data_IF_844254926379
#
_entry.id   IF_844254926379
#
_cell.length_a   1.000
_cell.length_b   1.000
_cell.length_c   1.000
_cell.angle_alpha   90.00
_cell.angle_beta   90.00
_cell.angle_gamma   90.00
#
_symmetry.space_group_name_H-M   'P 1'
#
loop_
_entity.id
_entity.type
_entity.pdbx_description
1 polymer ?
#
# COMPACT_ATOMS: atom_id res chain seq x y z
N UNK A 1 -74.38 -3.48 36.90
CA UNK A 1 -74.21 -4.38 35.46
C UNK A 1 -74.20 -3.75 34.62
N UNK A 2 -74.51 -2.47 33.99
CA UNK A 2 -74.30 -1.67 32.71
C UNK A 2 -72.74 -0.55 32.74
N UNK A 3 -72.55 -0.45 34.02
CA UNK A 3 -71.30 0.03 34.52
C UNK A 3 -69.79 -0.60 34.24
N UNK A 4 -70.39 -2.14 35.07
CA UNK A 4 -69.65 -3.23 34.65
C UNK A 4 -68.49 -3.80 33.49
N UNK A 5 -70.16 -3.65 32.38
CA UNK A 5 -69.87 -3.99 31.13
C UNK A 5 -69.44 -2.97 29.99
N UNK A 6 -69.31 -1.30 30.74
CA UNK A 6 -68.48 -0.25 30.27
C UNK A 6 -67.07 -0.48 30.86
N UNK A 7 -66.72 -0.76 31.80
CA UNK A 7 -65.50 -0.94 32.34
C UNK A 7 -64.58 -2.35 31.66
N UNK A 8 -65.38 -3.35 31.61
CA UNK A 8 -64.62 -4.38 30.88
C UNK A 8 -64.45 -3.83 29.32
N UNK A 9 -65.61 -3.25 28.98
CA UNK A 9 -65.10 -2.89 26.98
C UNK A 9 -63.99 -1.77 26.92
N UNK A 10 -63.73 -0.76 28.30
CA UNK A 10 -62.90 0.04 27.43
C UNK A 10 -61.80 -0.62 28.53
N UNK A 11 -60.85 -1.11 29.29
CA UNK A 11 -60.39 -2.64 29.87
C UNK A 11 -59.65 -3.07 28.17
N UNK A 12 -60.94 -3.61 27.71
CA UNK A 12 -60.57 -4.48 26.18
C UNK A 12 -60.05 -3.71 24.93
N UNK A 13 -60.44 -2.35 24.82
CA UNK A 13 -60.44 -1.53 23.76
C UNK A 13 -58.82 -0.56 24.10
N UNK A 14 -58.73 -0.76 25.95
CA UNK A 14 -57.16 -0.28 25.64
C UNK A 14 -55.84 -1.19 25.79
N UNK A 15 -56.32 -2.68 26.38
CA UNK A 15 -55.76 -3.41 25.64
C UNK A 15 -55.06 -3.60 24.58
N UNK A 16 -56.32 -3.66 23.09
CA UNK A 16 -55.94 -3.52 22.19
C UNK A 16 -55.36 -2.51 21.37
N UNK A 17 -55.66 -1.32 21.71
CA UNK A 17 -54.81 -0.01 21.68
C UNK A 17 -53.23 -0.06 22.02
N UNK A 18 -53.01 -1.00 23.40
CA UNK A 18 -51.57 -1.17 23.83
C UNK A 18 -50.97 -2.36 22.68
N UNK A 19 -51.64 -3.13 22.14
CA UNK A 19 -51.10 -4.43 21.29
C UNK A 19 -50.71 -3.59 19.75
N UNK A 20 -51.78 -2.67 19.27
CA UNK A 20 -51.79 -1.94 18.21
C UNK A 20 -50.28 -0.82 18.19
N UNK A 21 -50.30 -0.08 19.02
CA UNK A 21 -49.52 0.60 19.55
C UNK A 21 -47.67 -0.07 19.31
N UNK A 22 -47.53 -1.13 19.87
CA UNK A 22 -46.43 -2.59 20.13
C UNK A 22 -46.14 -2.59 18.68
N UNK A 23 -47.17 -3.41 18.05
CA UNK A 23 -47.08 -3.49 16.73
C UNK A 23 -46.46 -3.18 15.84
N UNK A 24 -47.04 -1.23 15.52
CA UNK A 24 -46.69 -0.32 14.93
C UNK A 24 -45.28 0.15 15.68
N UNK A 25 -44.86 0.17 16.85
CA UNK A 25 -43.40 0.34 16.91
C UNK A 25 -42.20 -0.76 16.26
N UNK A 26 -42.81 -2.08 16.35
CA UNK A 26 -41.95 -2.98 15.52
C UNK A 26 -41.70 -2.68 14.23
N UNK A 27 -42.99 -2.30 13.83
CA UNK A 27 -42.61 -1.69 12.46
C UNK A 27 -41.78 -0.02 12.30
N UNK A 28 -41.40 0.59 12.91
CA UNK A 28 -41.10 1.90 12.91
C UNK A 28 -41.54 3.25 13.51
N UNK A 29 -43.21 2.34 14.05
CA UNK A 29 -44.36 3.55 14.34
C UNK A 29 -45.03 3.64 13.60
N UNK A 30 -44.70 3.10 12.25
CA UNK A 30 -45.72 3.19 10.76
C UNK A 30 -45.96 1.99 10.00
N UNK A 31 -47.00 1.74 9.97
CA UNK A 31 -47.41 0.44 9.56
C UNK A 31 -47.30 -0.11 8.11
N UNK A 32 -46.69 1.31 7.12
CA UNK A 32 -46.89 1.68 6.20
C UNK A 32 -45.69 1.96 5.29
N UNK A 33 -44.25 1.44 6.69
CA UNK A 33 -42.81 1.81 6.33
C UNK A 33 -42.42 0.71 5.72
N UNK A 34 -42.04 1.52 4.06
CA UNK A 34 -41.26 0.11 3.11
C UNK A 34 -40.21 -0.88 4.46
N UNK A 35 -40.14 -2.02 3.74
CA UNK A 35 -39.64 -2.70 4.20
C UNK A 35 -37.81 -2.91 4.72
N UNK A 36 -37.66 -2.06 3.67
CA UNK A 36 -36.02 -1.47 3.45
C UNK A 36 -35.56 -0.48 4.59
N UNK A 37 -36.48 -0.28 5.32
CA UNK A 37 -36.36 1.08 6.45
C UNK A 37 -36.77 0.22 8.33
N UNK A 38 -37.40 -0.88 8.11
CA UNK A 38 -37.37 -1.54 9.21
C UNK A 38 -35.95 -1.53 9.68
N UNK A 39 -35.89 -1.73 11.29
CA UNK A 39 -34.33 -1.93 11.62
C UNK A 39 -33.95 -3.44 11.55
N UNK A 40 -34.83 -4.29 11.66
CA UNK A 40 -34.27 -5.60 11.39
C UNK A 40 -33.85 -5.82 10.50
N UNK A 41 -34.85 -5.26 9.09
CA UNK A 41 -34.23 -5.50 7.62
C UNK A 41 -32.76 -5.00 7.86
N UNK A 42 -32.66 -3.90 7.96
CA UNK A 42 -31.37 -3.40 7.74
C UNK A 42 -30.55 -4.03 8.48
N UNK A 43 -30.61 -4.47 9.80
CA UNK A 43 -29.55 -5.42 10.95
C UNK A 43 -29.56 -6.83 9.67
N UNK A 44 -30.56 -7.47 9.35
CA UNK A 44 -30.58 -8.44 8.23
C UNK A 44 -29.22 -8.64 7.27
N UNK A 45 -29.34 -7.33 6.58
CA UNK A 45 -28.91 -6.51 5.15
C UNK A 45 -27.42 -6.77 5.63
N UNK A 46 -26.94 -6.01 7.09
CA UNK A 46 -25.45 -5.81 7.62
C UNK A 46 -25.04 -6.67 7.76
N UNK A 47 -25.38 -7.79 8.23
CA UNK A 47 -25.11 -9.19 8.55
C UNK A 47 -24.92 -9.96 7.06
N UNK A 48 -25.39 -9.71 6.28
CA UNK A 48 -25.32 -10.44 4.96
C UNK A 48 -24.13 -10.04 4.28
N UNK A 49 -24.34 -8.34 4.31
CA UNK A 49 -22.88 -7.43 4.06
C UNK A 49 -21.42 -8.50 4.03
N UNK A 50 -21.50 -8.44 5.67
CA UNK A 50 -20.69 -8.73 7.01
C UNK A 50 -20.27 -10.16 6.61
N UNK A 51 -21.16 -11.13 6.10
CA UNK A 51 -20.50 -12.44 5.59
C UNK A 51 -20.21 -12.42 4.55
N UNK A 52 -20.60 -11.99 3.11
CA UNK A 52 -20.08 -11.75 1.84
C UNK A 52 -18.86 -11.10 1.90
N UNK A 53 -18.50 -10.30 2.86
CA UNK A 53 -16.92 -10.00 3.13
C UNK A 53 -16.21 -10.66 2.86
N UNK A 54 -16.76 -11.06 4.67
CA UNK A 54 -15.87 -12.82 5.33
C UNK A 54 -15.23 -13.56 4.02
N UNK A 55 -16.32 -14.00 3.24
CA UNK A 55 -16.18 -14.74 2.63
C UNK A 55 -15.13 -14.53 0.91
N UNK A 56 -15.24 -12.96 0.88
CA UNK A 56 -14.30 -12.47 0.10
C UNK A 56 -12.90 -12.92 0.29
N UNK A 57 -12.77 -12.55 1.48
CA UNK A 57 -11.45 -12.31 2.55
C UNK A 57 -10.63 -13.61 2.51
N UNK A 58 -11.67 -15.13 2.31
CA UNK A 58 -11.32 -16.24 2.56
C UNK A 58 -10.26 -16.58 0.90
N UNK A 59 -10.31 -15.27 0.24
CA UNK A 59 -9.29 -15.65 -0.85
C UNK A 59 -8.34 -14.57 -1.34
N UNK A 60 -7.51 -14.73 -0.83
CA UNK A 60 -5.90 -13.38 -0.46
C UNK A 60 -5.32 -14.02 -2.26
N UNK A 61 -5.32 -12.83 -2.92
CA UNK A 61 -4.88 -12.33 -4.61
C UNK A 61 -3.68 -11.67 -4.16
N UNK A 62 -2.37 -11.94 -5.31
CA UNK A 62 -1.44 -11.13 -5.37
C UNK A 62 -1.86 -9.72 -5.79
N UNK A 63 -1.68 -8.90 -4.89
CA UNK A 63 -1.70 -7.54 -5.33
C UNK A 63 -1.10 -6.46 -6.75
N UNK A 64 0.03 -7.50 -7.16
CA UNK A 64 0.83 -7.33 -8.56
C UNK A 64 1.45 -8.49 -8.66
N UNK A 65 1.94 -8.72 -9.70
CA UNK A 65 2.98 -9.47 -11.00
C UNK A 65 3.93 -9.37 -10.13
N UNK A 66 4.84 -10.87 -9.98
CA UNK A 66 5.72 -11.11 -9.09
C UNK A 66 6.28 -12.35 -8.65
N UNK A 67 7.59 -12.26 -8.04
CA UNK A 67 7.87 -13.70 -7.79
C UNK A 67 7.70 -14.04 -6.34
N UNK A 68 6.97 -15.06 -5.62
CA UNK A 68 6.81 -15.08 -4.50
C UNK A 68 8.57 -15.45 -3.78
N UNK A 69 8.45 -15.34 -2.56
CA UNK A 69 10.08 -15.47 -1.64
C UNK A 69 9.44 -15.92 -1.07
N UNK A 70 10.83 -16.45 -0.65
CA UNK A 70 11.03 -17.93 0.45
C UNK A 70 9.66 -17.34 2.21
N UNK A 71 8.96 -18.66 1.82
CA UNK A 71 7.91 -18.57 2.81
C UNK A 71 7.85 -20.12 3.58
N UNK A 72 7.20 -20.28 4.56
CA UNK A 72 7.30 -21.40 5.52
C UNK A 72 6.16 -21.99 5.96
N UNK A 73 5.10 -21.23 5.06
CA UNK A 73 3.42 -21.73 4.99
C UNK A 73 3.26 -22.63 4.57
N UNK A 74 2.19 -23.82 5.00
CA UNK A 74 1.90 -25.14 4.67
C UNK A 74 0.40 -25.34 4.72
N UNK A 75 -0.08 -25.94 3.34
CA UNK A 75 -1.47 -26.28 3.34
C UNK A 75 -2.07 -26.93 4.44
N UNK A 76 -2.97 -26.33 5.40
CA UNK A 76 -3.84 -26.56 6.83
C UNK A 76 -3.01 -25.76 8.05
N UNK A 77 -2.64 -25.18 7.61
CA UNK A 77 -1.97 -24.20 8.29
C UNK A 77 -2.87 -22.77 8.88
N UNK A 78 -2.86 -22.36 10.28
CA UNK A 78 -4.12 -21.45 10.37
C UNK A 78 -3.60 -20.16 10.35
N UNK A 79 -3.98 -19.06 9.88
CA UNK A 79 -3.04 -17.63 9.86
C UNK A 79 -4.65 -16.70 10.45
N UNK A 80 -3.46 -15.87 11.75
CA UNK A 80 -4.15 -15.01 11.93
C UNK A 80 -4.47 -13.74 10.98
N UNK A 81 -5.83 -12.93 11.48
CA UNK A 81 -6.06 -12.12 10.26
C UNK A 81 -4.50 -10.76 10.25
N UNK A 82 -4.51 -9.76 9.33
CA UNK A 82 -3.48 -9.26 9.50
C UNK A 82 -2.01 -10.52 9.43
N UNK A 83 -1.96 -11.21 9.70
CA UNK A 83 -0.41 -12.25 9.34
C UNK A 83 -0.04 -12.02 7.88
N UNK A 84 0.99 -12.04 7.66
CA UNK A 84 1.88 -12.25 6.67
C UNK A 84 2.09 -13.47 5.98
N UNK A 85 1.35 -13.82 5.10
CA UNK A 85 1.27 -15.26 4.78
C UNK A 85 2.54 -15.92 3.81
N UNK A 86 3.07 -14.44 3.07
CA UNK A 86 4.15 -14.98 1.89
C UNK A 86 4.79 -13.49 1.13
N UNK A 87 5.89 -13.21 1.41
CA UNK A 87 6.18 -11.78 0.57
C UNK A 87 5.97 -12.22 -1.08
N UNK A 88 5.29 -10.89 -1.75
CA UNK A 88 5.60 -11.01 -3.29
C UNK A 88 6.96 -9.84 -3.59
N UNK A 89 7.85 -10.52 -4.66
CA UNK A 89 8.48 -9.49 -4.89
C UNK A 89 8.47 -9.07 -6.48
N UNK A 90 8.10 -7.73 -6.47
CA UNK A 90 7.36 -7.27 -7.95
C UNK A 90 8.59 -7.32 -8.73
N UNK A 91 8.30 -8.07 -10.25
CA UNK A 91 9.15 -8.05 -11.13
C UNK A 91 9.07 -7.26 -12.34
N UNK A 92 8.36 -5.67 -11.69
CA UNK A 92 8.61 -4.53 -12.68
C UNK A 92 7.65 -3.37 -11.65
N UNK A 93 7.94 -2.25 -12.07
CA UNK A 93 9.46 -1.80 -12.93
C UNK A 93 10.87 -1.87 -11.86
N UNK A 94 12.03 -2.28 -12.11
CA UNK A 94 13.37 -2.19 -11.89
C UNK A 94 13.99 -0.88 -11.39
N UNK A 95 14.43 -0.78 -10.61
CA UNK A 95 15.27 0.68 -10.99
C UNK A 95 16.66 0.48 -9.66
N UNK A 96 17.46 1.44 -10.43
CA UNK A 96 18.56 1.86 -9.78
C UNK A 96 19.30 2.77 -8.58
N UNK A 97 20.01 2.31 -7.66
CA UNK A 97 19.51 3.77 -6.98
C UNK A 97 21.29 3.62 -7.66
N UNK A 98 22.20 4.95 -7.34
CA UNK A 98 23.51 5.19 -7.74
C UNK A 98 23.57 6.15 -6.38
N UNK A 99 24.80 6.40 -5.58
CA UNK A 99 25.16 7.14 -4.86
C UNK A 99 26.47 7.87 -4.90
N UNK A 100 25.71 9.13 -5.71
CA UNK A 100 26.96 9.70 -6.51
C UNK A 100 27.31 10.89 -5.17
N UNK A 101 28.17 11.41 -5.40
CA UNK A 101 29.22 12.43 -4.71
C UNK A 101 28.61 13.64 -4.47
N UNK A 102 28.75 14.59 -3.42
CA UNK A 102 27.69 15.72 -3.55
C UNK A 102 28.36 16.83 -4.61
N UNK A 103 30.19 16.89 -4.62
CA UNK A 103 31.05 17.35 -5.91
C UNK A 103 30.07 16.90 -7.20
N UNK A 104 30.15 16.15 -7.67
CA UNK A 104 29.14 15.65 -8.51
C UNK A 104 27.35 16.26 -9.01
N UNK A 105 27.51 16.16 -8.14
CA UNK A 105 25.86 16.59 -8.21
C UNK A 105 25.40 18.17 -8.98
N UNK A 106 26.29 19.29 -9.10
CA UNK A 106 26.17 20.20 -9.98
C UNK A 106 26.04 20.10 -11.26
N UNK A 107 26.80 19.03 -12.00
CA UNK A 107 26.52 18.57 -13.20
C UNK A 107 25.61 17.70 -13.76
N UNK A 108 24.87 17.09 -12.44
CA UNK A 108 23.62 15.81 -12.66
C UNK A 108 22.18 16.59 -12.82
N UNK A 109 21.62 16.16 -14.29
CA UNK A 109 20.49 16.98 -13.96
C UNK A 109 19.12 15.31 -14.25
N UNK A 110 18.09 16.07 -13.59
CA UNK A 110 16.34 15.02 -13.85
C UNK A 110 16.49 14.57 -15.50
N UNK A 111 16.18 13.70 -16.40
CA UNK A 111 16.82 13.50 -17.57
C UNK A 111 17.97 13.20 -18.19
N UNK A 112 18.78 12.74 -17.71
CA UNK A 112 20.50 12.75 -18.24
C UNK A 112 20.26 11.40 -18.74
N UNK A 113 20.63 11.13 -20.00
CA UNK A 113 21.18 9.07 -19.95
C UNK A 113 22.04 9.09 -19.41
N UNK A 114 21.93 7.46 -19.06
CA UNK A 114 23.12 6.97 -18.14
C UNK A 114 23.22 5.47 -18.70
N UNK A 115 24.33 4.86 -18.67
CA UNK A 115 24.68 3.67 -19.19
C UNK A 115 24.72 3.08 -17.50
N UNK A 116 24.05 1.87 -17.53
CA UNK A 116 24.12 0.70 -16.14
C UNK A 116 25.50 -0.57 -16.70
N UNK A 117 26.36 -0.71 -16.20
CA UNK A 117 26.65 -2.36 -15.82
C UNK A 117 26.31 -3.07 -15.00
N UNK A 118 25.97 -4.26 -14.28
CA UNK A 118 25.68 -5.13 -13.51
C UNK A 118 26.44 -6.07 -13.65
N UNK A 119 26.78 -6.42 -12.26
CA UNK A 119 28.39 -6.88 -11.88
C UNK A 119 27.92 -8.51 -12.64
N UNK A 120 26.60 -8.84 -11.86
CA UNK A 120 26.25 -9.52 -12.08
C UNK A 120 25.92 -10.55 -13.92
N UNK A 121 26.13 -9.82 -15.05
CA UNK A 121 25.82 -9.39 -16.33
C UNK A 121 27.28 -9.12 -17.20
N UNK A 122 28.38 -9.82 -16.71
CA UNK A 122 29.60 -8.70 -17.17
C UNK A 122 29.41 -8.68 -18.86
N UNK A 123 29.25 -7.53 -19.35
CA UNK A 123 29.47 -7.18 -21.36
C UNK A 123 28.26 -6.77 -21.60
N UNK A 124 27.02 -6.98 -20.65
CA UNK A 124 25.64 -6.15 -20.52
C UNK A 124 25.50 -4.87 -20.30
N UNK A 125 25.10 -3.84 -20.98
CA UNK A 125 24.83 -2.63 -21.03
C UNK A 125 23.55 -1.90 -21.29
N UNK A 126 22.94 -1.69 -20.11
CA UNK A 126 21.52 -0.89 -20.02
C UNK A 126 21.79 0.52 -19.97
N UNK A 127 20.69 0.75 -20.58
CA UNK A 127 20.41 2.20 -21.23
C UNK A 127 19.13 2.82 -19.87
N UNK A 128 20.04 3.98 -19.27
CA UNK A 128 18.55 4.53 -17.95
C UNK A 128 18.86 5.64 -18.18
N UNK A 129 17.65 6.42 -17.62
CA UNK A 129 17.51 8.00 -17.40
C UNK A 129 17.70 8.35 -16.06
N UNK A 130 18.43 9.67 -15.52
CA UNK A 130 17.84 9.95 -14.21
C UNK A 130 16.31 10.21 -13.52
N UNK A 131 16.01 9.55 -13.31
CA UNK A 131 14.43 9.79 -12.91
C UNK A 131 14.42 10.72 -11.57
N UNK A 132 15.11 10.81 -10.80
CA UNK A 132 15.36 12.01 -9.26
C UNK A 132 16.12 11.53 -8.78
N UNK A 133 16.84 12.82 -8.09
CA UNK A 133 17.52 13.21 -7.45
C UNK A 133 17.07 13.74 -6.05
N UNK A 134 18.02 12.40 -5.09
CA UNK A 134 17.49 13.00 -3.60
C UNK A 134 17.56 14.37 -2.90
N UNK A 135 16.67 15.22 -2.06
CA UNK A 135 16.59 16.26 -1.60
C UNK A 135 17.77 16.29 -0.49
N UNK A 136 18.49 14.85 0.04
CA UNK A 136 19.18 14.81 1.44
C UNK A 136 20.11 13.57 1.03
N UNK A 137 21.40 13.32 1.55
CA UNK A 137 22.34 12.56 1.41
C UNK A 137 21.77 11.46 2.87
N UNK A 138 22.06 10.20 2.49
CA UNK A 138 21.58 8.96 3.08
C UNK A 138 22.32 8.90 4.46
N UNK A 139 22.85 9.74 5.06
CA UNK A 139 23.43 10.14 6.49
C UNK A 139 22.16 10.53 7.07
N UNK A 140 21.46 11.60 6.40
CA UNK A 140 20.57 12.28 7.17
C UNK A 140 19.04 11.52 7.65
N UNK A 141 19.02 10.02 7.37
CA UNK A 141 18.28 9.15 7.41
C UNK A 141 18.82 8.01 8.40
N UNK A 142 20.05 7.90 8.55
CA UNK A 142 21.29 7.24 9.31
C UNK A 142 20.59 6.47 10.70
N UNK A 143 20.03 5.62 11.10
CA UNK A 143 19.69 5.17 12.44
C UNK A 143 21.10 5.83 13.25
N UNK A 144 22.11 5.43 13.01
CA UNK A 144 23.45 5.77 13.79
C UNK A 144 24.20 6.64 12.77
N UNK A 145 23.78 7.87 12.61
CA UNK A 145 24.88 9.07 12.21
C UNK A 145 26.04 8.97 12.64
N UNK A 146 27.38 8.57 11.63
CA UNK A 146 28.69 8.47 12.17
C UNK A 146 29.01 9.81 12.94
N UNK A 147 29.11 9.63 14.44
CA UNK A 147 29.33 10.33 15.27
C UNK A 147 31.21 10.75 15.45
N UNK A 148 31.68 11.62 15.13
CA UNK A 148 33.37 11.73 15.02
C UNK A 148 33.68 11.81 17.12
N UNK A 149 33.72 10.90 17.86
CA UNK A 149 33.94 10.81 18.81
C UNK A 149 35.40 11.12 19.56
N UNK A 150 36.34 11.89 18.80
CA UNK A 150 37.47 12.03 18.65
C UNK A 150 37.93 13.78 18.79
N UNK A 151 36.87 14.19 18.66
CA UNK A 151 36.82 15.66 18.99
C UNK A 151 37.33 16.77 17.43
N UNK A 152 37.97 16.01 16.55
CA UNK A 152 38.47 16.46 15.99
C UNK A 152 37.59 16.36 13.94
N UNK A 153 36.90 17.93 14.23
CA UNK A 153 36.23 17.81 12.45
C UNK A 153 36.72 17.31 11.17
N UNK A 154 36.14 16.58 10.84
CA UNK A 154 37.16 15.70 9.26
C UNK A 154 35.88 16.08 8.54
N UNK A 155 36.06 17.02 7.11
CA UNK A 155 34.62 17.25 5.78
C UNK A 155 35.06 16.03 5.10
N UNK A 156 33.78 14.89 5.48
CA UNK A 156 33.85 14.08 4.80
C UNK A 156 32.66 14.50 3.50
N UNK A 157 33.16 14.46 2.17
CA UNK A 157 32.30 14.10 1.16
C UNK A 157 31.12 13.25 1.62
N UNK A 158 29.63 13.56 1.25
CA UNK A 158 28.99 13.06 1.10
C UNK A 158 28.38 12.15 -0.40
N UNK A 159 27.33 11.28 0.21
CA UNK A 159 26.98 10.75 -1.01
C UNK A 159 25.00 10.65 -1.32
N UNK A 160 24.73 11.41 -2.16
CA UNK A 160 23.19 11.89 -2.60
C UNK A 160 22.55 10.47 -3.42
N UNK A 161 21.65 10.00 -3.13
CA UNK A 161 21.35 8.95 -4.07
C UNK A 161 20.54 9.47 -4.92
N UNK A 162 20.48 9.12 -5.63
CA UNK A 162 20.21 8.82 -7.20
C UNK A 162 19.00 7.78 -8.24
N UNK A 163 18.09 7.92 -8.30
CA UNK A 163 17.36 7.01 -9.04
C UNK A 163 17.17 6.92 -10.38
N UNK A 164 17.89 6.08 -10.86
CA UNK A 164 17.21 5.70 -12.45
C UNK A 164 16.63 4.39 -12.80
N UNK A 165 15.64 4.91 -13.87
CA UNK A 165 15.07 4.31 -14.61
C UNK A 165 15.38 3.64 -15.82
N UNK A 166 15.48 2.37 -15.86
CA UNK A 166 15.63 1.94 -17.16
C UNK A 166 14.90 2.22 -18.73
N UNK A 167 15.24 2.89 -20.15
CA UNK A 167 14.91 3.43 -20.57
C UNK A 167 14.26 2.44 -21.56
N UNK A 168 14.79 1.49 -21.96
CA UNK A 168 14.66 0.25 -22.26
C UNK A 168 14.22 -1.27 -22.05
N UNK A 169 13.20 -2.01 -22.61
CA UNK A 169 12.70 -3.36 -21.86
C UNK A 169 14.66 -4.30 -22.56
N UNK A 170 14.22 -5.07 -21.07
CA UNK A 170 15.86 -5.28 -21.23
C UNK A 170 15.86 -6.87 -22.60
N UNK A 171 16.85 -6.18 -23.94
CA UNK A 171 16.29 -7.11 -24.76
C UNK A 171 17.27 -8.62 -24.81
N UNK A 172 18.01 -8.55 -23.86
CA UNK A 172 18.69 -9.65 -23.22
C UNK A 172 18.10 -10.84 -22.46
N UNK A 173 17.09 -10.95 -22.13
CA UNK A 173 16.06 -11.84 -21.22
C UNK A 173 16.76 -11.98 -20.05
N UNK A 174 17.64 -11.09 -19.75
CA UNK A 174 18.23 -11.33 -18.19
C UNK A 174 17.70 -10.94 -17.43
N UNK A 175 17.37 -11.48 -16.07
CA UNK A 175 16.69 -10.79 -14.87
C UNK A 175 17.35 -10.06 -14.04
N UNK A 176 17.00 -8.74 -13.90
CA UNK A 176 17.66 -7.99 -13.19
C UNK A 176 16.98 -8.00 -11.50
N UNK A 177 17.57 -8.55 -10.83
CA UNK A 177 16.85 -8.76 -9.46
C UNK A 177 17.18 -7.81 -8.35
N UNK A 178 16.61 -7.15 -7.66
CA UNK A 178 16.80 -6.27 -6.16
C UNK A 178 18.19 -6.86 -5.66
N UNK A 179 18.55 -5.52 -5.12
CA UNK A 179 19.76 -5.96 -4.15
C UNK A 179 21.39 -6.25 -5.06
N UNK A 180 21.18 -6.84 -6.83
CA UNK A 180 22.32 -6.66 -7.48
C UNK A 180 23.33 -5.75 -7.20
N UNK A 181 24.73 -5.11 -7.41
CA UNK A 181 25.19 -4.52 -7.26
C UNK A 181 25.61 -3.92 -9.50
N UNK A 182 25.20 -2.51 -9.15
CA UNK A 182 25.41 -2.33 -10.69
C UNK A 182 26.55 -0.48 -10.65
N UNK A 183 27.34 -0.79 -11.77
CA UNK A 183 28.22 0.72 -11.80
C UNK A 183 27.26 1.80 -12.57
N UNK A 184 27.42 3.18 -12.57
CA UNK A 184 26.44 3.90 -13.09
C UNK A 184 27.51 4.80 -13.99
N UNK A 185 27.21 4.88 -15.23
CA UNK A 185 27.97 6.11 -15.82
C UNK A 185 26.90 6.98 -15.99
N UNK A 186 26.63 8.39 -16.02
CA UNK A 186 25.90 9.49 -16.70
C UNK A 186 26.77 10.41 -17.18
N UNK A 187 25.64 10.47 -18.58
CA UNK A 187 26.50 11.58 -19.53
C UNK A 187 25.84 12.80 -19.57
N UNK A 188 27.45 13.49 -18.57
CA UNK A 188 27.59 14.61 -18.63
C UNK A 188 27.16 15.67 -19.54
N UNK A 189 26.24 16.39 -20.37
CA UNK A 189 26.40 16.98 -21.61
C UNK A 189 27.51 18.42 -20.95
N UNK A 190 28.44 18.49 -22.31
CA UNK A 190 29.55 19.77 -21.75
C UNK A 190 28.95 20.95 -21.61
N UNK A 191 29.19 21.57 -20.43
CA UNK A 191 28.80 23.25 -20.38
C UNK A 191 29.10 24.17 -21.64
N UNK A 192 28.18 24.44 -21.97
CA UNK A 192 27.90 25.49 -23.13
C UNK A 192 28.54 26.80 -22.16
N UNK A 193 30.34 27.26 -23.08
CA UNK A 193 30.80 28.22 -22.00
C UNK A 193 29.68 29.51 -22.19
N UNK A 194 29.82 29.90 -21.22
CA UNK A 194 28.84 31.29 -21.17
C UNK A 194 29.52 32.42 -21.91
N UNK A 195 29.32 33.01 -23.01
CA UNK A 195 29.30 33.76 -23.49
C UNK A 195 29.40 35.03 -22.64
#
# INVERSE_FOLDING_TARGET
DARHALAEAKMQRDSALAKQSQAAAALGGNPNTPLQQLPEYQSALAAVEKARFDLAQASVYAPEDGIVGTHDLQVGEYLNPGQVAMPIVATAPVWIEANFKETDLARLRVGQEARVKVDSYPGVKWKARVASIAPSSGAEFSVLPAQNASGNWVKVVQRIPVRLELTAPNENAQVLRAGMSAEVEVEIAAAKPHA
#
